data_IF_910441741321
#
_entry.id   IF_910441741321
#
_cell.length_a   1.000
_cell.length_b   1.000
_cell.length_c   1.000
_cell.angle_alpha   90.00
_cell.angle_beta   90.00
_cell.angle_gamma   90.00
#
_symmetry.space_group_name_H-M   'P 1'
#
loop_
_entity.id
_entity.type
_entity.pdbx_description
1 polymer ?
#
# COMPACT_ATOMS: atom_id res chain seq x y z
N UNK A 1 6.10 -25.74 -0.81
CA UNK A 1 5.62 -24.45 -0.90
C UNK A 1 6.12 -23.83 -0.16
N UNK A 2 6.21 -22.56 -0.46
CA UNK A 2 7.22 -21.49 0.06
C UNK A 2 6.22 -21.01 1.00
N UNK A 3 6.73 -20.52 2.26
CA UNK A 3 5.84 -20.16 3.06
C UNK A 3 6.79 -18.35 3.84
N UNK A 4 5.96 -17.58 3.58
CA UNK A 4 6.75 -16.14 4.22
C UNK A 4 6.57 -16.24 6.00
N UNK A 5 7.71 -16.06 6.35
CA UNK A 5 7.76 -16.26 7.79
C UNK A 5 7.63 -14.92 8.36
N UNK A 6 8.62 -14.11 7.76
CA UNK A 6 8.41 -12.90 8.17
C UNK A 6 8.51 -11.37 7.24
N UNK A 7 7.99 -10.29 7.12
CA UNK A 7 8.06 -9.00 6.49
C UNK A 7 8.37 -8.14 6.99
N UNK A 8 9.86 -7.19 7.23
CA UNK A 8 10.07 -5.93 7.13
C UNK A 8 10.41 -4.88 6.40
N UNK A 9 9.57 -3.88 6.71
CA UNK A 9 9.47 -2.69 5.36
C UNK A 9 9.87 -1.59 6.49
N UNK A 10 10.94 -1.27 5.69
CA UNK A 10 11.52 0.06 6.11
C UNK A 10 10.32 1.48 5.60
N UNK A 11 10.35 2.42 6.37
CA UNK A 11 9.44 4.02 6.06
C UNK A 11 10.18 4.66 4.86
N UNK A 12 9.66 5.13 3.90
CA UNK A 12 10.09 5.89 2.72
C UNK A 12 10.44 6.96 2.79
N UNK A 13 11.50 7.15 2.04
CA UNK A 13 11.82 8.27 2.56
C UNK A 13 11.26 9.85 2.70
N UNK A 14 10.42 9.62 1.40
CA UNK A 14 9.80 10.93 1.14
C UNK A 14 8.53 10.06 0.09
N UNK A 15 7.46 10.62 0.07
CA UNK A 15 5.99 10.22 -0.82
C UNK A 15 6.35 10.76 -2.07
N UNK A 16 5.79 10.23 -3.22
CA UNK A 16 5.64 10.94 -4.77
C UNK A 16 4.58 12.35 -4.32
N UNK A 17 4.91 13.48 -5.24
CA UNK A 17 4.27 14.34 -5.20
C UNK A 17 2.72 14.40 -5.23
N UNK A 18 2.27 15.19 -4.41
CA UNK A 18 0.45 15.23 -4.87
C UNK A 18 -0.09 15.54 -6.42
N UNK A 19 -0.83 14.76 -6.46
CA UNK A 19 -1.75 15.20 -7.68
C UNK A 19 -1.94 16.77 -8.18
N UNK A 20 -1.77 16.81 -9.11
CA UNK A 20 -2.64 18.73 -9.90
C UNK A 20 -4.00 18.61 -9.48
N UNK A 21 -4.56 19.49 -9.40
CA UNK A 21 -5.91 19.81 -9.86
C UNK A 21 -7.03 19.45 -8.34
N UNK A 22 -6.00 19.28 -7.02
CA UNK A 22 -6.93 18.76 -6.11
C UNK A 22 -7.39 20.83 -5.57
N UNK A 23 -8.97 20.55 -5.33
CA UNK A 23 -9.15 21.38 -4.40
C UNK A 23 -8.28 22.23 -3.64
N UNK A 24 -8.89 23.35 -3.28
CA UNK A 24 -7.96 23.73 -2.01
C UNK A 24 -8.15 23.14 -0.29
N UNK A 25 -9.12 22.65 -0.06
CA UNK A 25 -9.59 22.08 1.25
C UNK A 25 -8.55 20.71 1.05
N UNK A 26 -8.67 19.79 -0.10
CA UNK A 26 -8.03 18.64 -0.30
C UNK A 26 -6.60 18.67 -0.51
N UNK A 27 -6.07 20.20 -1.46
CA UNK A 27 -4.78 20.31 -1.35
C UNK A 27 -4.01 20.61 0.33
N UNK A 28 -4.50 20.97 0.66
CA UNK A 28 -4.52 21.41 2.46
C UNK A 28 -4.32 19.98 3.28
N UNK A 29 -4.75 18.74 3.04
CA UNK A 29 -4.43 17.76 3.82
C UNK A 29 -3.25 17.05 3.48
N UNK A 30 -2.38 16.52 4.35
CA UNK A 30 -1.34 15.57 4.51
C UNK A 30 -1.21 14.36 3.39
N UNK A 31 -0.64 15.08 2.42
CA UNK A 31 -0.67 14.25 1.59
C UNK A 31 0.23 12.85 1.68
N UNK A 32 1.19 12.88 2.71
CA UNK A 32 1.77 11.04 3.02
C UNK A 32 0.71 10.47 3.98
N UNK A 33 -0.30 11.15 4.57
CA UNK A 33 -1.47 9.95 4.81
C UNK A 33 -1.87 9.48 3.91
N UNK A 34 -2.45 10.20 3.21
CA UNK A 34 -2.94 9.82 1.92
C UNK A 34 -2.15 8.61 0.99
N UNK A 35 -0.70 8.90 0.84
CA UNK A 35 -0.03 7.79 0.71
C UNK A 35 -0.06 6.45 1.21
N UNK A 36 0.38 6.74 2.36
CA UNK A 36 0.12 5.47 3.09
C UNK A 36 -1.15 4.43 3.26
N UNK A 37 -2.36 5.27 3.37
CA UNK A 37 -3.48 4.67 2.99
C UNK A 37 -3.62 4.12 1.50
N UNK A 38 -3.22 4.53 0.72
CA UNK A 38 -2.77 3.57 -1.06
C UNK A 38 -2.25 2.58 -1.14
N UNK A 39 -0.69 2.92 -0.23
CA UNK A 39 0.22 1.53 -0.12
C UNK A 39 -0.08 0.35 0.69
N UNK A 40 -0.61 0.56 1.80
CA UNK A 40 -1.84 -0.24 2.95
C UNK A 40 -2.75 -0.59 1.98
N UNK A 41 -3.37 0.07 0.80
CA UNK A 41 -4.39 -1.38 0.26
C UNK A 41 -3.73 -1.78 -0.96
N UNK A 42 -2.83 -1.35 -1.56
CA UNK A 42 -1.97 -2.07 -2.31
C UNK A 42 -1.13 -2.64 -2.03
N UNK A 43 -0.50 -3.81 -3.35
CA UNK A 43 0.90 -4.52 -3.18
C UNK A 43 2.23 -3.76 -3.99
N UNK A 44 1.78 -2.45 -4.29
CA UNK A 44 2.71 -1.43 -4.75
C UNK A 44 3.28 -0.12 -3.99
N UNK A 45 4.67 0.07 -4.34
CA UNK A 45 5.44 1.09 -3.68
C UNK A 45 5.65 1.68 -4.31
N UNK A 46 5.25 2.70 -4.32
CA UNK A 46 5.62 4.26 -5.69
C UNK A 46 7.09 4.75 -4.56
N UNK A 47 7.63 4.79 -3.49
CA UNK A 47 9.02 5.46 -3.24
C UNK A 47 9.65 4.19 -3.04
N UNK A 48 11.33 4.21 -3.30
CA UNK A 48 12.08 3.06 -3.28
C UNK A 48 12.13 3.10 -2.28
N UNK A 49 12.15 1.49 -1.25
CA UNK A 49 12.71 1.39 0.26
C UNK A 49 13.22 -0.11 0.55
N UNK A 50 13.92 0.00 1.58
CA UNK A 50 14.20 -1.51 1.54
C UNK A 50 13.48 -2.37 2.39
N UNK A 51 12.92 -3.63 2.26
CA UNK A 51 12.08 -4.77 2.59
C UNK A 51 12.82 -6.06 2.21
N UNK A 52 12.98 -6.31 3.85
CA UNK A 52 13.09 -7.43 4.22
C UNK A 52 12.02 -8.74 4.93
N UNK A 53 12.85 -10.09 3.61
CA UNK A 53 11.39 -11.14 4.22
C UNK A 53 12.40 -12.47 4.53
N UNK A 54 11.77 -13.31 5.32
CA UNK A 54 11.90 -14.25 5.99
C UNK A 54 11.27 -15.16 5.20
N UNK A 55 11.73 -16.15 4.35
CA UNK A 55 11.55 -17.20 3.70
C UNK A 55 11.59 -19.09 3.87
N UNK A 56 10.40 -19.89 4.43
CA UNK A 56 10.91 -20.93 4.46
C UNK A 56 10.57 -21.95 2.97
N UNK A 57 11.35 -22.67 2.70
CA UNK A 57 10.76 -23.64 1.05
C UNK A 57 11.94 -24.27 0.89
N UNK A 58 11.47 -25.28 -0.16
CA UNK A 58 12.47 -26.41 -0.78
C UNK A 58 12.99 -25.85 -2.33
N UNK A 59 13.90 -26.30 -2.68
CA UNK A 59 14.82 -26.67 -3.71
C UNK A 59 14.06 -26.62 -4.67
N UNK A 60 14.19 -25.51 -5.83
CA UNK A 60 13.57 -25.51 -6.81
C UNK A 60 12.09 -24.99 -7.28
N UNK A 61 11.45 -24.89 -5.78
CA UNK A 61 10.56 -24.00 -5.85
C UNK A 61 10.46 -22.51 -5.82
N UNK A 62 9.61 -21.83 -6.38
CA UNK A 62 9.52 -20.72 -6.92
C UNK A 62 8.35 -19.13 -5.47
N UNK A 63 9.79 -18.59 -5.01
CA UNK A 63 8.78 -17.84 -4.66
C UNK A 63 8.67 -16.03 -5.00
N UNK A 64 7.40 -15.82 -5.47
CA UNK A 64 7.43 -14.15 -5.37
C UNK A 64 6.89 -13.51 -4.05
N UNK A 65 8.08 -12.04 -4.30
CA UNK A 65 7.86 -11.10 -3.17
C UNK A 65 6.45 -10.85 -3.17
N UNK A 66 6.10 -10.66 -1.65
CA UNK A 66 4.69 -9.91 -1.62
C UNK A 66 4.36 -8.25 -2.51
N UNK A 67 5.58 -7.53 -2.61
CA UNK A 67 5.51 -6.26 -2.97
C UNK A 67 6.52 -5.87 -4.11
N UNK A 68 5.88 -5.16 -4.62
CA UNK A 68 6.35 -4.53 -6.26
C UNK A 68 6.28 -3.32 -6.38
N UNK A 69 7.17 -2.65 -7.26
CA UNK A 69 8.02 -3.30 -8.15
C UNK A 69 9.80 -3.52 -7.36
N UNK A 70 10.42 -4.83 -7.41
CA UNK A 70 11.57 -4.82 -6.98
C UNK A 70 12.75 -4.37 -7.36
N UNK A 71 13.98 -3.30 -7.28
CA UNK A 71 14.15 -2.69 -7.99
C UNK A 71 15.37 -3.66 -8.35
N UNK A 72 15.58 -4.49 -6.90
CA UNK A 72 17.13 -5.20 -6.76
C UNK A 72 17.02 -5.73 -5.46
N UNK A 73 17.82 -6.91 -5.08
CA UNK A 73 17.89 -7.60 -3.61
C UNK A 73 18.97 -8.56 -3.72
N UNK A 74 19.34 -9.31 -2.32
CA UNK A 74 20.08 -10.20 -2.12
C UNK A 74 19.77 -10.83 -0.92
N UNK A 75 20.54 -12.09 -0.97
CA UNK A 75 19.93 -13.56 -0.22
C UNK A 75 20.87 -13.90 0.61
N UNK A 76 20.40 -14.47 1.68
CA UNK A 76 21.18 -14.97 2.85
C UNK A 76 20.10 -16.39 2.95
N UNK A 77 21.07 -17.12 3.24
CA UNK A 77 20.48 -18.44 3.43
C UNK A 77 20.37 -18.83 5.19
N UNK A 78 20.09 -19.25 5.68
CA UNK A 78 20.31 -20.01 7.48
C UNK A 78 20.87 -21.15 7.09
N UNK A 79 22.42 -21.18 7.58
CA UNK A 79 22.79 -22.27 7.69
C UNK A 79 23.64 -22.52 8.62
N UNK A 80 24.20 -23.55 9.70
CA UNK A 80 25.49 -23.93 11.10
C UNK A 80 24.53 -22.43 11.82
N UNK A 81 23.29 -21.85 11.98
CA UNK A 81 23.43 -20.83 13.01
C UNK A 81 23.59 -19.18 12.67
N UNK A 82 23.83 -19.36 11.44
CA UNK A 82 24.25 -18.18 10.92
C UNK A 82 23.49 -17.77 9.60
N UNK A 83 23.57 -16.41 9.27
CA UNK A 83 22.88 -15.91 7.67
C UNK A 83 24.20 -16.14 6.99
N UNK A 84 24.21 -17.14 5.65
CA UNK A 84 25.33 -17.04 4.92
C UNK A 84 25.21 -16.77 2.84
N UNK A 85 25.78 -15.67 2.55
CA UNK A 85 25.27 -15.32 1.49
C UNK A 85 25.09 -16.57 0.44
N UNK A 86 23.75 -15.92 -0.60
CA UNK A 86 23.47 -16.64 -1.52
C UNK A 86 23.16 -16.73 -2.67
N UNK A 87 22.92 -16.97 -3.83
CA UNK A 87 21.74 -16.65 -4.93
C UNK A 87 20.69 -16.89 -5.04
N UNK A 88 19.46 -16.53 -5.21
CA UNK A 88 18.27 -16.87 -5.38
C UNK A 88 18.41 -16.39 -7.11
N UNK A 89 18.28 -17.66 -8.11
CA UNK A 89 18.13 -17.22 -9.27
C UNK A 89 16.97 -16.96 -9.48
N UNK A 90 16.54 -16.08 -11.52
CA UNK A 90 15.09 -16.18 -11.35
C UNK A 90 14.38 -17.21 -11.61
N UNK A 91 13.12 -16.89 -11.46
CA UNK A 91 12.88 -18.66 -11.80
C UNK A 91 11.64 -17.85 -12.81
N UNK A 92 10.47 -18.99 -12.85
CA UNK A 92 9.54 -18.90 -14.18
C UNK A 92 8.75 -17.47 -13.95
N UNK A 93 8.12 -17.92 -11.86
CA UNK A 93 6.97 -16.86 -11.80
C UNK A 93 7.59 -16.31 -10.28
N UNK A 94 8.91 -16.08 -10.31
CA UNK A 94 9.50 -14.92 -9.15
C UNK A 94 10.84 -16.01 -8.46
N UNK A 95 11.62 -15.60 -7.57
CA UNK A 95 12.93 -16.05 -7.46
C UNK A 95 12.72 -17.58 -7.08
N UNK A 96 13.69 -18.56 -7.26
CA UNK A 96 13.65 -19.99 -7.50
C UNK A 96 15.07 -19.91 -6.07
N UNK A 97 13.88 -21.14 -4.98
CA UNK A 97 15.32 -21.48 -4.37
C UNK A 97 16.26 -22.28 -4.42
N UNK A 98 17.15 -22.41 -4.22
CA UNK A 98 18.42 -23.02 -4.36
C UNK A 98 18.47 -24.32 -3.49
N UNK A 99 18.24 -24.54 -2.94
CA UNK A 99 18.38 -25.70 -1.70
C UNK A 99 16.97 -25.70 -1.06
N UNK A 100 16.44 -26.94 -0.04
CA UNK A 100 16.14 -26.89 1.17
C UNK A 100 16.50 -25.55 2.11
N UNK A 101 15.36 -24.66 3.09
CA UNK A 101 15.93 -24.24 4.18
C UNK A 101 15.01 -22.77 4.03
N UNK A 102 15.75 -22.19 5.40
CA UNK A 102 14.90 -20.84 5.44
C UNK A 102 16.50 -19.57 4.78
N UNK A 103 15.43 -18.82 4.36
CA UNK A 103 15.93 -17.74 3.42
C UNK A 103 15.52 -16.23 3.70
N UNK A 104 16.42 -15.04 3.89
CA UNK A 104 16.48 -13.52 4.12
C UNK A 104 16.54 -12.71 2.67
N UNK A 105 15.43 -12.41 2.25
CA UNK A 105 15.96 -11.61 0.96
C UNK A 105 15.82 -10.22 1.77
N UNK A 106 16.98 -9.07 1.28
CA UNK A 106 16.85 -8.23 1.59
C UNK A 106 16.90 -7.52 -0.13
N UNK A 107 15.77 -6.41 -0.16
CA UNK A 107 15.37 -6.26 -1.45
C UNK A 107 14.68 -4.41 -1.59
N UNK A 108 15.15 -3.71 -2.40
CA UNK A 108 14.56 -2.51 -2.80
C UNK A 108 13.63 -2.33 -3.30
N UNK A 109 12.27 -1.89 -2.40
CA UNK A 109 11.01 -2.02 -3.38
C UNK A 109 10.57 -0.79 -3.63
N UNK A 110 10.17 -0.19 -4.49
CA UNK A 110 9.58 0.67 -5.21
C UNK A 110 9.99 1.47 -6.09
N UNK A 111 9.70 1.99 -7.16
CA UNK A 111 10.25 2.87 -8.15
C UNK A 111 9.12 3.50 -8.99
N UNK A 112 9.36 4.32 -9.58
CA UNK A 112 8.49 4.92 -10.92
C UNK A 112 7.84 5.82 -10.56
N UNK A 113 7.16 6.48 -11.52
CA UNK A 113 6.20 7.23 -11.04
C UNK A 113 4.77 6.81 -11.29
N UNK A 114 3.80 6.96 -10.22
CA UNK A 114 2.16 6.42 -9.90
C UNK A 114 1.47 6.25 -11.23
N UNK A 115 1.05 5.28 -11.73
CA UNK A 115 0.00 5.61 -12.69
C UNK A 115 -0.86 6.40 -12.70
N UNK A 116 -1.30 6.95 -13.87
CA UNK A 116 -2.92 7.81 -13.85
C UNK A 116 -3.89 7.30 -13.00
N UNK A 117 -3.84 5.90 -12.80
CA UNK A 117 -5.26 6.02 -12.08
C UNK A 117 -4.92 5.39 -10.72
N UNK A 118 -3.58 5.81 -10.28
CA UNK A 118 -3.32 5.90 -8.91
C UNK A 118 -3.39 7.17 -8.44
N UNK A 119 -2.95 8.29 -9.18
CA UNK A 119 -2.73 9.25 -9.19
C UNK A 119 -4.29 10.06 -8.82
N UNK A 120 -5.33 9.44 -9.55
CA UNK A 120 -6.57 9.77 -9.57
C UNK A 120 -7.47 9.34 -8.60
N UNK A 121 -6.77 8.05 -7.78
CA UNK A 121 -7.59 7.23 -6.62
C UNK A 121 -6.91 8.20 -5.76
N UNK A 122 -6.03 8.65 -5.28
CA UNK A 122 -5.33 10.02 -4.76
C UNK A 122 -6.23 11.06 -4.75
N UNK A 123 -6.32 11.45 -5.30
CA UNK A 123 -7.67 12.84 -5.55
C UNK A 123 -8.96 12.81 -5.38
N UNK A 124 -9.53 11.45 -5.86
CA UNK A 124 -10.54 10.42 -5.01
C UNK A 124 -10.68 10.53 -3.78
N UNK A 125 -9.60 10.47 -3.23
CA UNK A 125 -9.47 9.98 -1.82
C UNK A 125 -9.02 11.55 -1.16
N UNK A 126 -8.64 11.99 -1.07
CA UNK A 126 -8.32 13.63 -0.81
C UNK A 126 -9.42 14.37 -0.72
N UNK A 127 -10.12 14.43 -2.35
CA UNK A 127 -11.59 15.38 -2.52
C UNK A 127 -12.61 14.62 -1.36
N UNK A 128 -12.53 13.43 -0.92
CA UNK A 128 -13.46 12.51 -0.15
C UNK A 128 -13.35 13.03 1.64
N UNK A 129 -12.45 13.27 1.76
CA UNK A 129 -11.86 13.41 3.06
C UNK A 129 -11.80 14.72 3.54
N UNK A 130 -11.01 15.79 2.55
CA UNK A 130 -11.62 16.76 2.73
C UNK A 130 -12.86 17.71 2.27
N UNK A 131 -13.85 17.32 2.14
CA UNK A 131 -15.43 17.43 1.74
C UNK A 131 -15.80 16.99 3.49
N UNK A 132 -15.27 15.67 4.32
CA UNK A 132 -15.75 15.58 5.59
C UNK A 132 -14.61 16.48 6.72
N UNK A 133 -14.78 17.33 6.43
CA UNK A 133 -13.61 18.85 7.19
C UNK A 133 -15.05 19.29 8.44
N UNK A 134 -16.11 19.08 7.94
CA UNK A 134 -17.18 19.95 8.75
C UNK A 134 -17.47 19.06 10.18
N UNK A 135 -17.25 17.67 10.19
CA UNK A 135 -18.15 17.01 10.81
C UNK A 135 -17.58 15.64 11.58
N UNK A 136 -16.32 15.30 11.40
CA UNK A 136 -15.28 14.35 12.25
C UNK A 136 -15.64 14.15 13.64
N UNK A 137 -15.94 12.87 13.70
CA UNK A 137 -16.73 12.26 14.87
C UNK A 137 -17.90 12.33 14.98
N UNK A 138 -18.63 12.95 14.08
CA UNK A 138 -20.19 13.03 14.26
C UNK A 138 -21.41 11.72 13.60
N UNK A 139 -21.63 10.64 14.39
CA UNK A 139 -22.68 9.66 13.84
C UNK A 139 -23.98 10.40 13.09
N UNK A 140 -24.51 11.33 13.52
CA UNK A 140 -25.46 12.12 13.41
C UNK A 140 -25.64 13.39 13.60
N UNK A 141 -26.36 14.02 12.62
CA UNK A 141 -26.50 15.55 12.90
C UNK A 141 -27.58 16.07 11.74
N UNK A 142 -28.32 16.92 12.80
CA UNK A 142 -29.64 17.74 12.25
C UNK A 142 -29.87 19.23 12.55
N UNK A 143 -30.09 19.92 11.31
CA UNK A 143 -29.95 21.09 11.40
C UNK A 143 -31.42 21.55 10.70
N UNK A 144 -32.21 22.22 11.78
CA UNK A 144 -33.44 22.97 11.35
C UNK A 144 -33.14 24.37 10.67
N UNK A 145 -33.18 24.55 9.50
CA UNK A 145 -33.20 25.97 9.02
C UNK A 145 -34.68 26.36 8.76
N UNK A 146 -35.83 26.84 9.65
CA UNK A 146 -36.36 27.67 10.02
C UNK A 146 -37.04 27.49 8.80
N UNK A 147 -37.77 26.06 8.81
CA UNK A 147 -39.27 25.70 8.27
C UNK A 147 -39.58 25.20 7.13
N UNK A 148 -38.28 24.94 5.71
CA UNK A 148 -38.83 24.12 4.72
C UNK A 148 -38.35 23.52 3.97
N UNK A 149 -36.86 22.94 4.51
CA UNK A 149 -36.17 21.87 3.77
C UNK A 149 -35.30 21.02 5.32
N UNK A 150 -36.11 19.90 5.01
CA UNK A 150 -35.12 18.98 6.24
C UNK A 150 -34.20 18.26 5.42
N UNK A 151 -33.08 18.63 5.80
CA UNK A 151 -31.96 17.68 5.20
C UNK A 151 -31.27 16.70 6.42
N UNK A 152 -31.57 15.26 6.23
CA UNK A 152 -31.16 14.59 7.63
C UNK A 152 -29.98 13.56 6.98
N UNK A 153 -28.68 13.62 7.41
CA UNK A 153 -27.81 12.61 7.05
C UNK A 153 -27.18 11.88 8.04
N UNK A 154 -27.56 11.07 7.85
CA UNK A 154 -27.25 9.32 8.94
C UNK A 154 -26.09 8.98 7.96
N UNK A 155 -24.70 8.78 9.19
CA UNK A 155 -23.36 8.19 8.54
C UNK A 155 -22.87 7.59 9.54
N UNK A 156 -22.17 5.91 8.98
CA UNK A 156 -21.94 5.06 10.13
C UNK A 156 -20.74 5.46 10.40
N UNK A 157 -20.73 5.01 12.00
CA UNK A 157 -19.17 5.20 12.46
C UNK A 157 -17.89 4.74 11.59
N UNK A 158 -17.94 3.79 11.01
CA UNK A 158 -16.97 3.64 10.02
C UNK A 158 -16.69 4.26 9.08
N UNK A 159 -16.94 5.52 8.92
CA UNK A 159 -17.12 6.47 7.75
C UNK A 159 -15.64 6.22 7.06
N UNK A 160 -14.34 6.95 8.03
CA UNK A 160 -13.61 7.43 8.03
C UNK A 160 -12.38 5.61 7.83
N UNK A 161 -13.08 4.78 8.36
CA UNK A 161 -12.44 3.58 7.96
C UNK A 161 -12.71 3.22 6.57
N UNK A 162 -13.58 3.64 5.76
CA UNK A 162 -14.20 3.37 4.75
C UNK A 162 -13.78 4.15 3.74
N UNK A 163 -13.24 5.19 3.94
CA UNK A 163 -12.93 6.17 3.06
C UNK A 163 -12.34 5.85 1.54
N UNK A 164 -11.70 5.07 1.67
CA UNK A 164 -10.87 4.24 0.11
C UNK A 164 -11.88 3.39 -0.46
N UNK A 165 -12.99 3.03 -0.02
CA UNK A 165 -14.25 2.13 -0.89
C UNK A 165 -14.81 3.49 -1.15
N UNK A 166 -15.43 4.39 -0.27
CA UNK A 166 -16.67 5.65 -0.21
C UNK A 166 -16.30 7.02 -1.55
N UNK A 167 -14.86 6.72 -1.18
CA UNK A 167 -13.88 7.86 -2.66
C UNK A 167 -14.06 7.36 -3.71
N UNK A 168 -14.50 5.83 -4.08
CA UNK A 168 -14.73 5.10 -5.31
C UNK A 168 -12.95 4.98 -5.73
N UNK A 169 -12.07 5.46 -5.01
CA UNK A 169 -10.49 4.68 -5.03
C UNK A 169 -10.19 3.86 -5.10
N UNK A 170 -10.72 2.52 -4.21
CA UNK A 170 -10.35 1.29 -3.99
C UNK A 170 -10.87 0.57 -5.49
N UNK A 171 -11.79 0.73 -6.16
CA UNK A 171 -12.10 0.36 -7.12
C UNK A 171 -10.97 0.43 -8.67
N UNK A 172 -10.09 1.94 -8.76
CA UNK A 172 -9.19 2.17 -9.21
C UNK A 172 -7.75 1.61 -8.80
N UNK A 173 -7.52 1.27 -7.44
CA UNK A 173 -6.55 0.60 -7.08
C UNK A 173 -6.74 -1.09 -6.92
N UNK A 174 -7.72 -2.04 -7.22
CA UNK A 174 -8.16 -3.05 -7.53
C UNK A 174 -6.95 -3.74 -8.20
N UNK A 175 -6.60 -3.67 -9.49
CA UNK A 175 -5.27 -4.08 -9.89
C UNK A 175 -4.04 -3.99 -9.30
N UNK A 176 -3.97 -3.30 -8.62
CA UNK A 176 -2.49 -3.00 -7.73
C UNK A 176 -2.47 -3.62 -6.51
N UNK A 177 -3.58 -4.53 -6.03
CA UNK A 177 -4.06 -5.18 -4.85
C UNK A 177 -3.97 -6.80 -4.96
N UNK A 178 -3.51 -7.45 -6.56
CA UNK A 178 -3.07 -8.51 -6.79
C UNK A 178 -1.44 -8.32 -7.18
N UNK A 179 -1.34 -9.68 -6.52
CA UNK A 179 0.19 -10.12 -6.77
C UNK A 179 0.36 -10.40 -8.17
N UNK A 180 1.38 -9.79 -8.60
CA UNK A 180 1.38 -10.01 -10.01
C UNK A 180 2.39 -11.61 -10.82
#
# INVERSE_FOLDING_TARGET
MTDLLQETEATPASYPASPSGLSTPAAALDAEMIWERIEAYTRTRYTAREVVWTVEGGEGENWTPPLSPVASHTAEKWESGAWVSTALPDGPVGLCLPSDGVFKVTAQVGAGDPPRAVSEAFRRLAEYMADDTDRAGVSSYSVNMGGAIQESYQRSAAHAARALQNSGAADLLRPYRRQK
#
